data_IF_763883504985
#
_entry.id   IF_763883504985
#
_cell.length_a   1.000
_cell.length_b   1.000
_cell.length_c   1.000
_cell.angle_alpha   90.00
_cell.angle_beta   90.00
_cell.angle_gamma   90.00
#
_symmetry.space_group_name_H-M   'P 1'
#
loop_
_entity.id
_entity.type
_entity.pdbx_description
1 polymer ?
#
# COMPACT_ATOMS: atom_id res chain seq x y z
N UNK A 1 -2.44 -17.30 22.29
CA UNK A 1 -1.72 -16.76 21.44
C UNK A 1 -1.62 -15.69 20.87
N UNK A 2 -3.08 -15.02 20.47
CA UNK A 2 -3.72 -13.26 20.34
C UNK A 2 -2.85 -12.52 21.33
N UNK A 3 -2.81 -12.71 23.22
CA UNK A 3 -2.55 -11.68 23.74
C UNK A 3 -1.25 -11.71 23.83
N UNK A 4 -0.53 -12.80 23.63
CA UNK A 4 1.27 -12.69 23.23
C UNK A 4 2.03 -11.90 22.35
N UNK A 5 1.11 -11.81 21.39
CA UNK A 5 1.34 -10.73 19.80
C UNK A 5 1.17 -9.38 19.92
N UNK A 6 -0.61 -9.25 20.95
CA UNK A 6 -0.70 -7.62 20.85
C UNK A 6 0.36 -6.86 22.36
N UNK A 7 1.08 -7.53 23.04
CA UNK A 7 1.82 -7.71 24.30
C UNK A 7 3.14 -7.02 23.50
N UNK A 8 3.41 -8.24 22.27
CA UNK A 8 4.91 -7.66 21.88
C UNK A 8 4.43 -6.69 20.54
N UNK A 9 3.56 -6.42 20.58
CA UNK A 9 3.43 -5.29 19.36
C UNK A 9 3.51 -3.70 20.11
N UNK A 10 2.47 -3.93 21.13
CA UNK A 10 2.96 -2.86 22.33
C UNK A 10 4.40 -2.72 22.85
N UNK A 11 4.79 -3.83 23.50
CA UNK A 11 6.14 -3.16 23.77
C UNK A 11 7.39 -2.40 22.26
N UNK A 12 7.06 -3.11 21.33
CA UNK A 12 7.74 -3.06 20.37
C UNK A 12 7.72 -1.47 19.88
N UNK A 13 6.04 -1.02 19.87
CA UNK A 13 6.04 0.09 19.15
C UNK A 13 6.81 1.14 20.58
N UNK A 14 6.58 0.84 21.67
CA UNK A 14 6.89 2.18 23.15
C UNK A 14 8.74 1.70 23.46
N UNK A 15 9.23 0.50 23.32
CA UNK A 15 10.94 0.28 23.75
C UNK A 15 11.21 -0.77 22.96
N UNK A 16 11.69 -0.51 21.32
CA UNK A 16 12.11 -1.46 20.43
C UNK A 16 13.56 -2.21 20.86
N UNK A 17 13.98 -1.48 21.95
CA UNK A 17 15.34 -2.07 22.18
C UNK A 17 14.84 -3.33 23.23
N UNK A 18 14.04 -3.12 24.29
CA UNK A 18 13.01 -4.06 24.70
C UNK A 18 13.12 -5.35 23.74
N UNK A 19 11.91 -5.39 23.06
CA UNK A 19 11.62 -5.87 22.01
C UNK A 19 12.94 -7.21 21.53
N UNK A 20 13.83 -6.47 21.23
CA UNK A 20 15.28 -7.09 20.89
C UNK A 20 15.88 -7.98 22.07
N UNK A 21 15.99 -7.34 22.76
CA UNK A 21 16.57 -8.15 24.38
C UNK A 21 15.77 -9.64 24.82
N UNK A 22 14.26 -9.49 25.09
CA UNK A 22 13.13 -10.36 24.95
C UNK A 22 13.26 -11.87 24.26
N UNK A 23 13.41 -11.12 23.07
CA UNK A 23 12.39 -11.83 21.88
C UNK A 23 13.31 -12.63 20.47
N UNK A 24 14.44 -11.83 21.19
CA UNK A 24 15.57 -12.07 19.79
C UNK A 24 15.20 -12.11 18.59
N UNK A 25 13.95 -10.73 18.36
CA UNK A 25 13.52 -10.48 16.82
C UNK A 25 14.31 -8.96 16.59
N UNK A 26 14.74 -8.78 15.33
CA UNK A 26 15.70 -7.92 14.60
C UNK A 26 14.44 -6.47 14.50
N UNK A 27 14.82 -5.26 14.77
CA UNK A 27 14.34 -4.48 14.71
C UNK A 27 13.32 -4.06 13.21
N UNK A 28 14.14 -4.73 12.04
CA UNK A 28 13.26 -4.81 10.58
C UNK A 28 12.35 -5.78 10.67
N UNK A 29 11.96 -6.98 11.82
CA UNK A 29 11.17 -8.07 12.10
C UNK A 29 10.20 -6.93 13.06
N UNK A 30 10.56 -6.80 13.82
CA UNK A 30 9.77 -5.89 14.75
C UNK A 30 8.66 -4.73 13.60
N UNK A 31 9.37 -4.15 12.51
CA UNK A 31 8.91 -2.69 12.11
C UNK A 31 7.48 -4.20 11.35
N UNK A 32 7.90 -4.95 10.74
CA UNK A 32 6.90 -6.19 9.75
C UNK A 32 6.02 -6.39 10.48
N UNK A 33 6.21 -6.77 12.11
CA UNK A 33 4.97 -7.29 12.54
C UNK A 33 4.41 -6.51 12.95
N UNK A 34 4.22 -4.91 13.07
CA UNK A 34 4.03 -4.45 13.59
C UNK A 34 2.94 -3.68 12.48
N UNK A 35 3.75 -3.57 11.27
CA UNK A 35 3.05 -3.35 9.94
C UNK A 35 1.76 -4.24 10.11
N UNK A 36 2.08 -5.49 10.03
CA UNK A 36 0.82 -7.04 9.42
C UNK A 36 0.34 -6.32 10.86
N UNK A 37 0.18 -6.55 11.51
CA UNK A 37 -0.41 -6.43 12.85
C UNK A 37 -1.77 -5.17 12.61
N UNK A 38 -0.92 -4.01 12.33
CA UNK A 38 -1.98 -2.97 11.79
C UNK A 38 -2.45 -3.63 10.64
N UNK A 39 -2.27 -3.89 9.40
CA UNK A 39 -2.51 -4.49 8.38
C UNK A 39 -3.98 -5.25 8.69
N UNK A 40 -3.85 -6.10 9.62
CA UNK A 40 -5.02 -7.02 10.55
C UNK A 40 -6.33 -5.87 11.39
N UNK A 41 -5.66 -5.33 12.28
CA UNK A 41 -6.47 -4.57 12.97
C UNK A 41 -7.37 -3.72 11.73
N UNK A 42 -6.41 -3.10 10.75
CA UNK A 42 -7.47 -2.29 9.49
C UNK A 42 -8.62 -3.26 9.14
N UNK A 43 -8.13 -4.70 8.37
CA UNK A 43 -8.82 -5.52 7.54
C UNK A 43 -10.44 -5.72 8.72
N UNK A 44 -10.30 -5.65 10.26
CA UNK A 44 -11.10 -5.83 10.69
C UNK A 44 -11.87 -4.26 11.13
N UNK A 45 -11.61 -2.94 11.07
CA UNK A 45 -11.73 -1.80 10.77
C UNK A 45 -12.63 -1.95 9.36
N UNK A 46 -12.31 -2.23 8.59
CA UNK A 46 -13.14 -1.83 7.59
C UNK A 46 -14.07 -3.23 7.08
N UNK A 47 -14.02 -4.32 7.66
CA UNK A 47 -15.39 -5.06 7.87
C UNK A 47 -15.84 -4.51 9.14
N UNK A 48 -15.78 -3.98 10.03
CA UNK A 48 -16.56 -3.44 10.82
C UNK A 48 -17.25 -1.68 10.27
N UNK A 49 -16.57 -1.50 9.38
CA UNK A 49 -17.17 -0.34 8.45
C UNK A 49 -18.39 -0.93 7.73
N UNK A 50 -18.37 -2.40 7.19
CA UNK A 50 -19.69 -2.66 6.34
C UNK A 50 -18.77 -2.92 4.68
N UNK A 51 -17.51 -3.01 5.17
CA UNK A 51 -16.52 -3.20 4.17
C UNK A 51 -15.71 -4.38 4.13
N UNK A 52 -16.57 -5.66 3.90
CA UNK A 52 -15.99 -6.94 3.74
C UNK A 52 -15.43 -6.85 3.08
N UNK A 53 -13.97 -7.14 2.58
CA UNK A 53 -13.74 -8.23 1.86
C UNK A 53 -14.61 -8.89 0.64
N UNK A 54 -15.37 -9.04 -0.40
CA UNK A 54 -15.68 -9.60 -1.12
C UNK A 54 -15.67 -11.25 -1.02
N UNK A 55 -16.96 -12.12 -0.39
CA UNK A 55 -16.78 -13.16 -0.16
C UNK A 55 -16.49 -14.02 -1.44
N UNK A 56 -15.98 -13.90 -1.90
CA UNK A 56 -15.77 -14.24 -3.49
C UNK A 56 -14.28 -15.03 -3.37
N UNK A 57 -13.85 -16.73 -2.72
CA UNK A 57 -13.01 -17.71 -2.76
C UNK A 57 -13.56 -18.30 -3.80
N UNK A 58 -12.28 -18.85 -5.00
CA UNK A 58 -12.36 -19.87 -5.77
C UNK A 58 -12.78 -19.07 -7.72
N UNK A 59 -13.29 -18.04 -7.92
CA UNK A 59 -13.06 -17.32 -9.26
C UNK A 59 -11.79 -16.56 -9.56
N UNK A 60 -11.21 -16.24 -8.90
CA UNK A 60 -9.74 -15.79 -8.83
C UNK A 60 -8.72 -16.50 -9.22
N UNK A 61 -8.79 -17.45 -9.16
CA UNK A 61 -8.03 -18.69 -10.03
C UNK A 61 -8.34 -18.98 -11.35
N UNK A 62 -9.70 -18.77 -11.70
CA UNK A 62 -10.76 -18.84 -13.12
C UNK A 62 -10.59 -17.91 -13.91
N UNK A 63 -10.81 -16.81 -13.32
CA UNK A 63 -10.52 -15.61 -13.93
C UNK A 63 -8.75 -14.80 -13.65
N UNK A 64 -8.30 -15.43 -13.67
CA UNK A 64 -6.37 -14.90 -13.31
C UNK A 64 -6.31 -13.80 -12.57
N UNK A 65 -6.52 -14.15 -11.40
CA UNK A 65 -5.98 -12.99 -10.14
C UNK A 65 -3.78 -13.31 -10.43
N UNK A 66 -3.74 -11.96 -11.79
CA UNK A 66 -2.62 -12.59 -11.99
C UNK A 66 -1.32 -11.73 -11.74
N UNK A 67 -1.25 -10.64 -10.26
CA UNK A 67 -0.06 -10.06 -9.94
C UNK A 67 0.18 -9.89 -8.25
N UNK A 68 0.56 -10.46 -7.52
CA UNK A 68 0.92 -10.34 -6.66
C UNK A 68 1.37 -8.97 -6.09
N UNK A 69 1.93 -8.24 -5.26
CA UNK A 69 3.40 -7.26 -5.00
C UNK A 69 4.48 -8.52 -4.47
N UNK A 70 5.74 -8.41 -5.33
CA UNK A 70 6.65 -9.46 -4.56
C UNK A 70 7.26 -8.76 -3.54
N UNK A 71 7.11 -7.84 -3.06
CA UNK A 71 7.87 -6.76 -2.16
C UNK A 71 6.20 -6.66 -1.24
N UNK A 72 7.21 -6.41 -0.25
CA UNK A 72 5.63 -6.23 1.27
C UNK A 72 5.59 -4.53 0.73
N UNK A 73 4.01 -4.28 1.20
CA UNK A 73 4.19 -3.03 1.44
C UNK A 73 5.29 -1.68 2.43
N UNK A 74 5.79 -1.98 3.67
CA UNK A 74 6.56 -1.68 3.85
C UNK A 74 7.86 -1.29 3.39
N UNK A 75 8.29 -2.68 2.92
CA UNK A 75 9.50 -2.32 2.02
C UNK A 75 9.43 -1.46 0.56
N UNK A 76 8.36 -1.47 0.35
CA UNK A 76 8.01 -0.05 -0.80
C UNK A 76 8.37 0.86 -0.58
N UNK A 77 7.56 1.51 0.66
CA UNK A 77 6.92 2.25 0.97
C UNK A 77 8.43 3.34 1.76
N UNK A 78 9.40 2.25 2.16
CA UNK A 78 10.93 2.71 2.79
C UNK A 78 11.67 3.20 1.90
N UNK A 79 11.81 2.08 0.67
CA UNK A 79 12.58 2.85 -0.33
C UNK A 79 11.76 3.96 -1.88
N UNK A 80 10.68 4.41 -1.27
CA UNK A 80 10.06 5.43 -1.89
C UNK A 80 10.38 6.44 -1.06
N UNK A 81 10.46 6.41 0.27
CA UNK A 81 10.40 7.18 1.46
C UNK A 81 11.90 7.75 0.98
N UNK A 82 12.74 7.06 1.14
CA UNK A 82 14.33 7.27 0.76
C UNK A 82 14.82 7.85 -0.40
N UNK A 83 13.86 7.29 -1.26
CA UNK A 83 14.26 8.17 -3.16
C UNK A 83 13.89 9.45 -2.83
N UNK A 84 12.56 9.59 -2.38
CA UNK A 84 12.48 11.02 -2.43
C UNK A 84 12.45 12.04 -1.11
N UNK A 85 13.69 11.44 -0.38
CA UNK A 85 14.19 12.05 1.00
C UNK A 85 13.31 12.49 1.71
N UNK A 86 12.45 11.66 2.40
CA UNK A 86 11.39 11.88 3.16
C UNK A 86 12.04 11.19 4.48
N UNK A 87 11.56 11.95 5.45
CA UNK A 87 12.40 11.07 6.58
C UNK A 87 10.79 10.15 6.88
N UNK A 88 11.05 8.72 7.15
CA UNK A 88 10.09 7.83 6.78
C UNK A 88 10.33 7.20 9.13
N UNK A 89 9.74 8.57 9.46
CA UNK A 89 9.20 8.69 10.89
C UNK A 89 8.10 8.11 11.01
N UNK A 90 7.98 7.04 11.95
CA UNK A 90 7.46 5.88 11.95
C UNK A 90 5.86 6.05 12.95
N UNK A 91 5.58 7.23 12.82
CA UNK A 91 3.92 7.35 13.27
C UNK A 91 2.83 7.85 12.16
N UNK A 92 3.73 7.96 11.10
CA UNK A 92 2.57 7.92 10.00
C UNK A 92 1.84 7.18 9.25
N UNK A 93 0.08 6.85 9.34
CA UNK A 93 -0.48 6.31 9.20
C UNK A 93 -0.31 5.61 7.67
N UNK A 94 0.27 4.23 7.06
CA UNK A 94 0.06 4.33 5.83
C UNK A 94 -1.34 4.53 5.29
N UNK A 95 -1.72 4.69 3.88
CA UNK A 95 -2.66 4.39 3.05
C UNK A 95 -3.51 2.83 3.14
N UNK A 96 -4.53 2.79 3.23
CA UNK A 96 -5.27 0.97 2.64
C UNK A 96 -4.68 0.78 1.45
N UNK A 97 -4.62 -0.23 0.93
CA UNK A 97 -4.37 -0.64 -0.15
C UNK A 97 -5.35 -1.61 -0.75
N UNK A 98 -5.89 -1.43 -1.41
CA UNK A 98 -7.00 -2.03 -2.16
C UNK A 98 -7.14 -2.64 -3.50
N UNK A 99 -7.14 -3.96 -3.49
CA UNK A 99 -7.18 -4.57 -4.90
C UNK A 99 -8.66 -4.53 -5.99
N UNK A 100 -8.22 -3.88 -7.64
CA UNK A 100 -9.27 -3.78 -7.96
C UNK A 100 -10.53 -5.21 -7.88
N UNK A 101 -9.73 -6.32 -8.18
CA UNK A 101 -10.84 -7.88 -8.11
C UNK A 101 -11.18 -7.82 -6.99
N UNK A 102 -10.89 -7.36 -5.71
CA UNK A 102 -11.89 -7.42 -4.32
C UNK A 102 -12.61 -6.20 -4.23
N UNK A 103 -12.74 -4.88 -4.95
CA UNK A 103 -13.55 -4.13 -4.85
C UNK A 103 -14.74 -3.66 -5.96
N UNK A 104 -15.55 -3.76 -5.09
CA UNK A 104 -16.79 -3.28 -5.86
C UNK A 104 -16.67 -1.55 -6.59
N UNK A 105 -17.20 -2.40 -7.82
CA UNK A 105 -17.10 -0.99 -8.84
C UNK A 105 -17.65 0.08 -8.87
N UNK A 106 -18.85 -0.23 -7.81
CA UNK A 106 -20.25 0.96 -7.65
C UNK A 106 -19.75 1.63 -6.21
N UNK A 107 -18.59 1.04 -5.62
CA UNK A 107 -18.40 1.62 -4.89
C UNK A 107 -16.93 2.57 -5.05
N UNK A 108 -16.21 2.00 -5.72
CA UNK A 108 -14.79 2.82 -6.18
C UNK A 108 -15.31 4.51 -7.09
N UNK A 109 -16.21 4.08 -7.79
CA UNK A 109 -16.70 4.98 -8.78
C UNK A 109 -17.61 6.23 -7.67
N UNK A 110 -18.22 5.74 -6.40
CA UNK A 110 -18.80 6.64 -5.62
C UNK A 110 -17.79 7.52 -4.82
N UNK A 111 -16.22 6.98 -4.49
CA UNK A 111 -15.55 7.29 -3.76
C UNK A 111 -14.40 8.41 -4.98
N UNK A 112 -14.52 7.82 -5.80
CA UNK A 112 -13.78 8.75 -7.08
C UNK A 112 -14.38 9.88 -7.51
N UNK A 113 -15.41 10.12 -7.43
CA UNK A 113 -17.07 10.53 -8.24
C UNK A 113 -16.37 12.04 -6.49
N UNK A 114 -16.45 11.62 -5.21
CA UNK A 114 -16.11 12.49 -3.86
C UNK A 114 -14.89 13.25 -3.91
N UNK A 115 -13.87 12.53 -4.24
CA UNK A 115 -12.74 13.41 -4.34
C UNK A 115 -12.43 14.17 -5.92
N UNK A 116 -13.16 14.08 -7.23
CA UNK A 116 -12.93 14.37 -8.66
C UNK A 116 -14.58 14.57 -8.92
N UNK A 117 -15.22 16.30 -8.15
CA UNK A 117 -16.08 16.76 -8.56
C UNK A 117 -16.25 17.08 -9.52
N UNK A 118 -17.15 16.76 -10.71
CA UNK A 118 -17.34 16.73 -12.22
C UNK A 118 -16.39 16.12 -13.65
N UNK A 119 -15.64 14.94 -12.90
CA UNK A 119 -15.24 14.07 -13.63
C UNK A 119 -16.22 13.12 -13.92
N UNK A 120 -15.78 12.29 -15.05
CA UNK A 120 -16.92 10.96 -15.17
C UNK A 120 -16.01 10.06 -14.17
N UNK A 121 -16.88 9.24 -13.44
CA UNK A 121 -16.19 7.93 -13.00
C UNK A 121 -15.61 7.33 -14.28
N UNK A 122 -14.80 6.13 -13.94
CA UNK A 122 -14.23 5.31 -14.62
C UNK A 122 -15.19 4.19 -14.39
N UNK A 123 -15.01 3.30 -15.78
CA UNK A 123 -15.68 1.92 -15.86
C UNK A 123 -15.03 1.13 -15.12
N UNK A 124 -14.04 1.28 -14.91
CA UNK A 124 -13.29 0.29 -14.29
C UNK A 124 -12.29 0.60 -13.26
N UNK A 125 -11.95 -0.13 -11.95
CA UNK A 125 -11.17 0.47 -10.87
C UNK A 125 -10.11 0.49 -11.79
N UNK A 126 -9.51 1.91 -11.79
CA UNK A 126 -7.88 1.97 -11.57
C UNK A 126 -6.67 2.35 -10.30
N UNK A 127 -5.69 1.90 -10.68
CA UNK A 127 -4.80 2.55 -9.93
C UNK A 127 -4.58 3.88 -9.72
N UNK A 128 -4.93 4.44 -7.96
CA UNK A 128 -5.31 5.34 -7.86
C UNK A 128 -5.30 5.62 -6.47
N UNK A 129 -4.46 6.64 -5.98
CA UNK A 129 -4.39 7.19 -4.53
C UNK A 129 -5.25 8.32 -4.13
N UNK A 130 -6.36 8.03 -3.40
CA UNK A 130 -7.29 8.88 -3.01
C UNK A 130 -7.14 9.52 -1.59
N UNK A 131 -6.73 10.69 -1.82
CA UNK A 131 -6.32 11.48 -0.32
C UNK A 131 -7.28 11.39 0.35
N UNK A 132 -8.55 11.85 0.35
CA UNK A 132 -9.88 12.18 1.19
C UNK A 132 -9.91 10.88 2.27
N UNK A 133 -9.68 9.81 0.90
CA UNK A 133 -10.24 8.45 2.09
C UNK A 133 -8.72 7.73 2.66
N UNK A 134 -7.62 8.16 2.51
CA UNK A 134 -6.33 7.50 2.38
C UNK A 134 -6.26 6.49 2.09
N UNK A 135 -6.43 6.28 0.94
CA UNK A 135 -7.08 4.42 0.03
C UNK A 135 -6.03 4.86 -1.38
N UNK A 136 -5.11 3.47 -1.40
CA UNK A 136 -4.95 3.27 -2.74
C UNK A 136 -5.34 2.20 -3.08
N UNK A 137 -6.14 2.45 -4.76
CA UNK A 137 -6.56 1.13 -5.15
C UNK A 137 -5.65 0.99 -6.33
N UNK A 138 -5.23 -0.56 -6.63
CA UNK A 138 -4.41 -1.35 -7.50
C UNK A 138 -5.20 -1.73 -8.15
N UNK A 139 -5.07 -1.47 -9.92
CA UNK A 139 -5.39 -2.44 -11.18
C UNK A 139 -4.58 -3.05 -11.32
N UNK A 140 -5.23 -4.36 -10.25
CA UNK A 140 -4.23 -5.85 -10.24
C UNK A 140 -5.16 -6.54 -11.20
N UNK A 141 -5.21 -6.32 -12.57
CA UNK A 141 -6.07 -6.71 -13.74
C UNK A 141 -5.60 -5.96 -15.06
N UNK A 142 -4.78 -5.11 -15.14
CA UNK A 142 -4.38 -4.10 -15.83
C UNK A 142 -3.50 -4.94 -16.79
N UNK A 143 -3.69 -4.82 -18.27
CA UNK A 143 -3.12 -5.65 -19.50
C UNK A 143 -1.48 -5.20 -19.23
N UNK A 144 -1.11 -4.18 -18.55
CA UNK A 144 0.36 -3.66 -18.68
C UNK A 144 1.28 -4.49 -18.02
N UNK A 145 0.43 -5.26 -17.38
CA UNK A 145 1.62 -5.88 -16.69
C UNK A 145 1.65 -7.10 -17.37
N UNK A 146 1.57 -7.91 -18.69
CA UNK A 146 2.02 -8.50 -19.61
C UNK A 146 2.91 -8.15 -20.44
N UNK A 147 3.16 -6.46 -20.37
CA UNK A 147 3.91 -5.84 -21.17
C UNK A 147 5.41 -5.05 -19.86
N UNK A 148 5.47 -5.54 -19.05
CA UNK A 148 6.70 -5.76 -18.60
C UNK A 148 6.56 -4.76 -17.18
N UNK A 149 5.41 -4.11 -17.12
CA UNK A 149 5.51 -3.33 -15.64
C UNK A 149 4.64 -4.26 -14.71
N UNK A 150 4.92 -3.54 -13.33
CA UNK A 150 4.66 -4.50 -12.28
C UNK A 150 3.80 -3.51 -11.38
N UNK A 151 3.27 -4.43 -10.43
CA UNK A 151 1.94 -4.16 -9.25
C UNK A 151 3.02 -3.36 -8.23
N UNK A 152 3.90 -3.88 -8.11
CA UNK A 152 5.07 -3.03 -6.58
C UNK A 152 5.39 -1.79 -7.52
N UNK A 153 5.88 -1.03 -9.36
CA UNK A 153 6.02 -0.12 -9.20
C UNK A 153 5.04 0.49 -9.54
N UNK A 154 3.50 0.12 -9.62
CA UNK A 154 2.35 1.11 -9.80
C UNK A 154 2.33 1.56 -8.43
N UNK A 155 2.19 0.43 -7.42
CA UNK A 155 2.00 1.19 -6.22
C UNK A 155 3.07 1.73 -5.06
N UNK A 156 4.65 1.80 -5.79
CA UNK A 156 5.41 2.78 -5.31
C UNK A 156 4.96 4.54 -5.98
N UNK A 157 4.65 4.13 -7.04
CA UNK A 157 4.07 5.42 -8.13
C UNK A 157 3.00 6.32 -6.53
N UNK A 158 1.90 5.37 -6.17
CA UNK A 158 1.20 5.99 -5.27
C UNK A 158 1.48 6.33 -4.09
N UNK A 159 2.59 5.49 -3.45
CA UNK A 159 3.23 5.91 -2.35
C UNK A 159 3.84 7.35 -2.54
N UNK A 160 4.74 7.49 -3.68
CA UNK A 160 4.74 9.06 -3.71
C UNK A 160 3.91 9.86 -3.66
N UNK A 161 2.64 10.15 -4.53
CA UNK A 161 1.81 10.68 -3.83
C UNK A 161 1.61 10.97 -2.56
N UNK A 162 1.07 9.87 -1.83
CA UNK A 162 0.95 9.68 -0.35
C UNK A 162 2.14 10.54 0.37
N UNK A 163 3.26 10.10 0.26
CA UNK A 163 4.41 10.75 0.51
C UNK A 163 4.29 12.57 0.24
N UNK A 164 4.48 12.47 -0.62
CA UNK A 164 4.38 14.24 -1.35
C UNK A 164 3.10 14.46 -0.66
N UNK A 165 2.11 14.32 -0.47
CA UNK A 165 0.44 15.10 -0.31
C UNK A 165 0.72 15.13 1.40
N UNK A 166 1.04 14.18 2.07
CA UNK A 166 1.07 14.03 3.64
C UNK A 166 2.66 14.33 4.40
N UNK A 167 3.48 13.74 4.08
CA UNK A 167 4.82 13.55 4.66
C UNK A 167 5.22 15.23 4.36
N UNK A 168 5.68 15.27 3.19
CA UNK A 168 6.36 16.34 2.36
C UNK A 168 5.35 17.67 2.50
N UNK A 169 4.77 17.64 2.59
CA UNK A 169 3.30 18.57 2.86
C UNK A 169 3.37 19.48 0.74
N UNK A 170 3.53 18.53 -0.16
CA UNK A 170 3.50 19.38 -1.11
C UNK A 170 2.20 19.55 -2.00
N UNK A 171 1.74 20.94 -2.17
CA UNK A 171 0.31 21.31 -2.69
C UNK A 171 0.34 21.42 -4.16
N UNK A 172 1.59 21.48 -4.91
CA UNK A 172 1.39 21.40 -6.40
C UNK A 172 1.29 19.97 -7.09
N UNK A 173 -0.09 19.71 -7.65
CA UNK A 173 -0.39 18.42 -7.97
C UNK A 173 0.19 18.24 -9.42
N UNK A 174 1.06 19.13 -10.27
CA UNK A 174 1.57 18.62 -11.08
C UNK A 174 2.93 18.00 -10.87
N UNK A 175 3.61 18.76 -9.72
CA UNK A 175 4.88 18.15 -9.19
C UNK A 175 4.38 16.66 -8.49
N UNK A 176 3.68 16.66 -7.87
CA UNK A 176 3.05 15.01 -7.21
C UNK A 176 2.55 14.32 -7.93
N UNK A 177 1.75 14.50 -9.77
CA UNK A 177 2.19 13.85 -10.40
C UNK A 177 3.75 13.09 -11.37
N UNK A 178 4.47 14.31 -11.42
CA UNK A 178 5.48 14.08 -11.71
C UNK A 178 6.44 13.15 -11.09
N UNK A 179 6.41 13.17 -9.60
CA UNK A 179 7.32 12.46 -8.92
C UNK A 179 6.52 10.96 -9.04
N UNK A 180 5.40 11.26 -8.83
CA UNK A 180 4.84 9.89 -8.65
C UNK A 180 5.16 8.77 -9.79
N UNK A 181 5.46 9.91 -11.13
CA UNK A 181 5.46 8.83 -12.10
C UNK A 181 7.09 8.66 -12.72
N UNK A 182 7.79 9.52 -11.70
CA UNK A 182 9.43 9.02 -12.18
C UNK A 182 9.78 7.77 -11.01
N UNK A 183 9.26 7.86 -9.30
CA UNK A 183 9.22 7.11 -8.93
C UNK A 183 8.64 5.37 -9.69
N UNK A 184 7.36 5.71 -10.00
CA UNK A 184 6.82 4.14 -10.79
C UNK A 184 7.92 4.11 -11.60
N UNK A 185 9.00 4.85 -12.68
CA UNK A 185 9.43 4.53 -13.70
C UNK A 185 11.10 3.61 -13.38
N UNK A 186 11.23 4.87 -11.81
CA UNK A 186 12.35 3.95 -11.00
C UNK A 186 12.46 2.96 -10.72
N UNK A 187 11.28 2.27 -10.16
CA UNK A 187 11.16 1.37 -8.95
C UNK A 187 11.28 -0.15 -9.77
N UNK A 188 10.05 0.32 -10.97
CA UNK A 188 10.25 -0.22 -12.55
C UNK A 188 12.06 -1.09 -13.00
N UNK A 189 12.76 -0.32 -12.99
CA UNK A 189 13.65 -0.55 -13.37
C UNK A 189 15.08 -1.00 -12.30
N UNK A 190 14.56 -0.45 -11.12
CA UNK A 190 15.68 -0.98 -9.69
C UNK A 190 15.33 -2.36 -9.17
N UNK A 191 13.76 -2.47 -9.50
CA UNK A 191 13.36 -3.81 -8.61
C UNK A 191 12.35 -4.54 -10.17
N UNK A 192 12.78 -4.96 -11.00
CA UNK A 192 11.97 -5.75 -12.19
C UNK A 192 11.41 -7.02 -11.70
N UNK A 193 10.40 -7.77 -12.83
CA UNK A 193 9.13 -8.60 -11.81
C UNK A 193 9.93 -9.71 -11.46
N UNK A 194 9.63 -9.93 -10.07
CA UNK A 194 10.17 -11.41 -9.45
C UNK A 194 11.53 -10.42 -8.65
N UNK A 195 11.88 -9.21 -8.74
CA UNK A 195 13.17 -9.02 -7.92
C UNK A 195 11.97 -8.09 -6.50
N UNK A 196 12.59 -8.36 -5.04
CA UNK A 196 11.50 -7.96 -3.79
C UNK A 196 12.86 -6.67 -3.66
N UNK A 197 12.01 -5.73 -3.03
CA UNK A 197 12.75 -4.67 -2.14
C UNK A 197 12.98 -5.18 -0.78
N UNK A 198 12.24 -5.94 -0.33
CA UNK A 198 12.84 -6.44 0.74
C UNK A 198 13.78 -7.28 1.11
N UNK A 199 14.59 -7.71 -0.58
CA UNK A 199 15.86 -8.71 -0.13
C UNK A 199 17.44 -8.16 0.64
N UNK A 200 17.03 -7.05 0.90
CA UNK A 200 18.37 -5.82 1.37
C UNK A 200 19.03 -6.95 2.20
#
# INVERSE_FOLDING_TARGET
>A
MKRILAALVVLAAVAPSRAQDMFGISPDQVSGLVAQAQAQQREDYLRSLGWEPSNLPSIGRALGLREKPASRQDCIYDAVSARLGADANANVEFPAVLYAVHVDLSRYQAAYKSQFPGKPAPDSVQTAYLPNYDVIYLDDLSSDYRNGATIDAALAGQYARFIDGTVRSISDQARIDADAAAVQAWYQTQYPAGASSCAN
#
